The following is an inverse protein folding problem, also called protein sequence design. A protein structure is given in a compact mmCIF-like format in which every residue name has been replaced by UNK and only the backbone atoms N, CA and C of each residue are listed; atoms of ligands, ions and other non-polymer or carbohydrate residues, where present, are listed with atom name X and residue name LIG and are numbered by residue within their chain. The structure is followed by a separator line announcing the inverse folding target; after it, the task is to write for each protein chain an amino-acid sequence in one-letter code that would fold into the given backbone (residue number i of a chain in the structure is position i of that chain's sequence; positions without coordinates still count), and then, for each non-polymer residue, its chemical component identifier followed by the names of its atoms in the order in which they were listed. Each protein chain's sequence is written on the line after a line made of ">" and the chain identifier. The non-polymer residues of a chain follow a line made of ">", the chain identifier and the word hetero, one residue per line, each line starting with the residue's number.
data_IF_769777705763
#
_entry.id   IF_769777705763
#
_cell.length_a   1.000
_cell.length_b   1.000
_cell.length_c   1.000
_cell.angle_alpha   90.00
_cell.angle_beta   90.00
_cell.angle_gamma   90.00
#
_symmetry.space_group_name_H-M   'P 1'
#
loop_
_entity.id
_entity.type
_entity.pdbx_description
1 polymer ?
#
# COMPACT_ATOMS: atom_id res chain seq x y z
N UNK A 1 4.13 -4.84 -7.96
CA UNK A 1 3.57 -4.58 -9.01
C UNK A 1 2.32 -4.46 -9.46
N UNK A 2 1.88 -6.05 -9.58
CA UNK A 2 0.15 -6.23 -9.97
C UNK A 2 -0.37 -4.72 -9.58
N UNK A 3 -0.46 -4.58 -8.13
CA UNK A 3 -1.60 -3.36 -7.78
C UNK A 3 -1.77 -2.10 -8.21
N UNK A 4 -0.07 -1.54 -9.09
CA UNK A 4 0.25 -0.40 -9.75
C UNK A 4 -0.40 -0.63 -11.44
N UNK A 5 -0.07 -1.61 -11.89
CA UNK A 5 -0.61 -2.05 -13.41
C UNK A 5 -2.09 -1.80 -13.01
N UNK A 6 -2.97 -2.65 -12.08
CA UNK A 6 -4.20 -2.96 -12.05
C UNK A 6 -5.07 -1.21 -11.29
N UNK A 7 -4.38 -0.59 -10.47
CA UNK A 7 -4.61 0.92 -10.48
C UNK A 7 -4.40 1.76 -11.70
N UNK A 8 -3.18 1.77 -12.67
CA UNK A 8 -3.07 2.69 -13.56
C UNK A 8 -4.45 2.21 -14.74
N UNK A 9 -4.40 1.03 -14.75
CA UNK A 9 -5.46 1.01 -15.69
C UNK A 9 -7.40 1.23 -15.58
N UNK A 10 -7.04 0.87 -13.97
CA UNK A 10 -8.59 1.10 -13.74
C UNK A 10 -9.23 2.78 -13.60
N UNK A 11 -8.00 4.03 -13.45
CA UNK A 11 -8.14 5.08 -13.30
C UNK A 11 -8.13 5.36 -14.83
N UNK A 12 -7.12 5.06 -15.25
CA UNK A 12 -7.04 5.48 -17.28
C UNK A 12 -8.32 5.06 -17.80
N UNK A 13 -9.24 4.37 -17.76
CA UNK A 13 -9.78 3.97 -18.65
C UNK A 13 -11.42 3.72 -18.11
N UNK A 14 -11.44 3.31 -16.92
CA UNK A 14 -12.98 3.24 -16.34
C UNK A 14 -13.19 4.71 -15.73
N UNK A 15 -14.53 4.83 -15.30
CA UNK A 15 -15.02 6.06 -14.49
C UNK A 15 -15.35 5.86 -13.27
N UNK A 16 -15.40 6.80 -12.27
CA UNK A 16 -15.73 6.61 -11.17
C UNK A 16 -16.87 7.52 -10.45
N UNK A 17 -17.75 7.93 -9.58
CA UNK A 17 -18.59 9.01 -9.20
C UNK A 17 -17.31 9.51 -8.29
N UNK A 18 -17.79 11.04 -8.34
CA UNK A 18 -17.06 12.03 -7.70
C UNK A 18 -17.20 11.22 -5.89
N UNK A 19 -15.32 12.07 -5.31
CA UNK A 19 -15.61 11.68 -3.87
C UNK A 19 -14.89 9.84 -3.52
N UNK A 20 -14.77 9.21 -4.76
CA UNK A 20 -14.27 7.83 -4.43
C UNK A 20 -12.64 8.26 -4.04
N UNK A 21 -12.01 6.81 -3.43
CA UNK A 21 -11.02 6.92 -3.02
C UNK A 21 -9.81 5.96 -3.38
N UNK A 22 -8.72 5.54 -3.37
CA UNK A 22 -7.80 4.41 -3.35
C UNK A 22 -7.64 4.15 -2.05
N UNK A 23 -7.44 3.21 -1.68
CA UNK A 23 -7.32 2.32 -0.25
C UNK A 23 -6.08 1.56 -0.39
N UNK A 24 -5.07 2.37 0.29
CA UNK A 24 -4.02 1.14 0.95
C UNK A 24 -3.68 0.74 2.36
N UNK A 25 -2.75 -0.15 2.61
CA UNK A 25 -2.68 -0.53 3.88
C UNK A 25 -1.16 0.35 3.93
N UNK A 26 -0.86 0.16 5.65
CA UNK A 26 0.29 1.26 5.89
C UNK A 26 1.62 0.69 5.29
N UNK A 27 2.08 -1.07 4.92
CA UNK A 27 2.86 -1.34 4.31
C UNK A 27 2.75 -1.56 2.78
N UNK A 28 1.95 -0.78 2.47
CA UNK A 28 2.04 -0.56 0.82
C UNK A 28 2.32 0.16 0.28
N UNK A 29 3.27 -0.03 -1.00
CA UNK A 29 4.16 0.48 -1.44
C UNK A 29 3.22 2.46 -2.08
N UNK A 30 4.15 3.80 -1.68
CA UNK A 30 3.62 4.64 -2.06
C UNK A 30 3.57 5.42 -3.24
N UNK A 31 3.73 3.94 -4.60
CA UNK A 31 3.83 4.19 -5.77
C UNK A 31 2.46 4.65 -6.43
N UNK A 32 1.65 3.87 -5.69
CA UNK A 32 -0.11 3.69 -5.56
C UNK A 32 -0.19 5.43 -5.58
N UNK A 33 0.06 6.22 -4.22
CA UNK A 33 0.12 7.75 -4.33
C UNK A 33 0.37 8.12 -5.57
N UNK A 34 1.53 8.29 -5.92
CA UNK A 34 1.71 8.62 -7.00
C UNK A 34 1.00 8.85 -8.49
N UNK A 35 0.27 7.53 -8.57
CA UNK A 35 -0.25 7.02 -9.40
C UNK A 35 -1.97 7.54 -9.37
N UNK A 36 -2.38 7.82 -7.76
CA UNK A 36 -3.36 8.24 -7.42
C UNK A 36 -3.84 10.16 -7.98
N UNK A 37 -2.50 10.36 -7.47
CA UNK A 37 -1.99 12.10 -7.62
C UNK A 37 -2.08 12.81 -8.94
N UNK A 38 -1.50 11.59 -10.23
CA UNK A 38 -2.08 12.41 -11.46
C UNK A 38 -3.21 11.71 -11.84
N UNK A 39 -4.25 11.33 -10.96
CA UNK A 39 -5.71 11.29 -11.49
C UNK A 39 -6.77 11.95 -10.45
N UNK A 40 -5.84 13.00 -9.74
CA UNK A 40 -6.90 13.57 -8.64
C UNK A 40 -7.41 12.97 -7.80
N UNK A 41 -7.23 11.15 -7.57
CA UNK A 41 -8.23 10.64 -6.16
C UNK A 41 -6.99 10.35 -5.36
N UNK A 42 -7.57 10.54 -4.12
CA UNK A 42 -7.36 11.22 -2.64
C UNK A 42 -6.89 9.46 -2.47
N UNK A 43 -5.91 9.33 -1.80
CA UNK A 43 -5.59 8.14 -0.80
C UNK A 43 -6.17 8.05 0.44
N UNK A 44 -6.66 6.83 0.93
CA UNK A 44 -6.94 6.10 2.20
C UNK A 44 -5.82 5.65 2.62
N UNK A 45 -4.73 5.73 3.67
CA UNK A 45 -3.75 4.84 4.19
C UNK A 45 -4.46 4.16 5.70
N UNK A 46 -4.66 3.02 5.62
CA UNK A 46 -5.02 2.22 6.42
C UNK A 46 -3.83 1.56 7.62
N UNK A 47 -4.53 0.75 8.70
CA UNK A 47 -4.05 0.07 8.83
C UNK A 47 -3.95 -1.33 8.78
N UNK A 48 -2.76 -2.26 8.85
CA UNK A 48 -3.13 -3.14 7.63
C UNK A 48 -4.53 -4.76 8.16
N UNK A 49 -4.74 -5.09 7.06
CA UNK A 49 -6.40 -5.79 7.08
C UNK A 49 -7.55 -5.33 6.36
N UNK A 50 -7.90 -6.07 5.73
CA UNK A 50 -8.74 -5.62 4.71
C UNK A 50 -10.10 -5.50 5.52
N UNK A 51 -10.75 -5.61 6.31
CA UNK A 51 -11.33 -5.20 7.90
C UNK A 51 -11.94 -3.64 7.76
N UNK A 52 -10.82 -2.65 7.24
CA UNK A 52 -10.48 -1.39 7.48
C UNK A 52 -11.21 -0.71 6.52
N UNK A 53 -11.20 -1.77 4.99
CA UNK A 53 -12.15 -1.06 3.51
C UNK A 53 -13.67 -1.69 3.59
N UNK A 54 -13.69 -2.62 4.24
CA UNK A 54 -15.25 -3.72 4.49
C UNK A 54 -16.43 -2.06 3.59
N UNK A 55 -16.49 -1.65 5.13
CA UNK A 55 -17.28 -0.07 4.56
C UNK A 55 -17.32 0.59 3.39
N UNK A 56 -16.33 1.38 2.98
CA UNK A 56 -16.29 1.85 2.46
C UNK A 56 -16.22 1.23 0.88
N UNK A 57 -15.88 -0.16 0.78
CA UNK A 57 -16.42 -1.25 -0.20
C UNK A 57 -17.51 -1.31 -1.19
N UNK A 58 -18.37 -1.56 0.60
CA UNK A 58 -20.09 -2.21 0.71
C UNK A 58 -20.69 -0.53 0.15
N UNK A 59 -20.13 0.48 0.75
CA UNK A 59 -20.48 1.74 0.33
C UNK A 59 -20.19 2.58 -1.20
N UNK A 60 -19.65 1.38 -1.99
CA UNK A 60 -18.83 1.97 -3.02
C UNK A 60 -18.06 3.49 -3.26
N UNK A 61 -17.63 4.11 -1.87
CA UNK A 61 -16.70 4.62 -1.71
C UNK A 61 -15.05 4.68 -2.55
N UNK A 62 -14.78 3.70 -2.86
CA UNK A 62 -12.99 3.20 -3.53
C UNK A 62 -13.51 2.81 -4.71
N UNK A 63 -12.04 3.54 -5.24
CA UNK A 63 -12.18 2.56 -6.97
C UNK A 63 -11.35 0.92 -6.96
N UNK A 64 -10.51 1.01 -5.59
CA UNK A 64 -9.47 -0.06 -5.04
C UNK A 64 -8.89 -0.17 -3.29
N UNK A 65 -9.08 -1.15 -3.05
CA UNK A 65 -8.62 -1.47 -1.59
C UNK A 65 -7.50 -2.54 -1.98
N UNK A 66 -6.36 -2.92 -1.70
CA UNK A 66 -5.28 -3.31 -1.47
C UNK A 66 -4.27 -3.28 -0.40
N UNK A 67 -3.87 -4.54 -0.08
CA UNK A 67 -2.64 -4.73 0.82
C UNK A 67 -1.20 -4.80 0.34
N UNK A 68 -0.18 -4.74 0.97
CA UNK A 68 1.25 -5.56 0.57
C UNK A 68 1.39 -6.93 0.16
N UNK A 69 0.66 -7.88 0.32
CA UNK A 69 0.24 -9.10 0.11
C UNK A 69 -0.31 -9.45 -1.41
N UNK A 70 -0.68 -7.88 -2.30
CA UNK A 70 -1.44 -8.00 -3.51
C UNK A 70 -3.02 -8.24 -3.50
N UNK A 71 -3.62 -8.55 -2.32
CA UNK A 71 -4.62 -8.59 -1.87
C UNK A 71 -5.42 -7.17 -1.89
N UNK A 72 -6.50 -7.57 -3.25
CA UNK A 72 -7.30 -6.27 -3.86
C UNK A 72 -8.46 -6.43 -4.15
N UNK A 73 -9.24 -6.20 -4.05
CA UNK A 73 -10.83 -5.69 -4.44
C UNK A 73 -10.49 -4.09 -5.11
N UNK A 74 -11.83 -4.24 -5.64
CA UNK A 74 -12.40 -3.12 -6.97
C UNK A 74 -13.87 -2.05 -5.71
N UNK A 75 -13.78 -1.24 -6.63
CA UNK A 75 -15.23 -0.24 -7.10
C UNK A 75 -16.36 -1.85 -7.38
N UNK A 76 -17.25 -1.83 -6.70
CA UNK A 76 -18.79 -2.16 -7.51
C UNK A 76 -18.47 -3.77 -7.04
N UNK A 77 -17.42 -4.25 -6.45
CA UNK A 77 -17.43 -6.22 -6.14
C UNK A 77 -17.57 -6.85 -5.07
N UNK A 78 -16.80 -6.96 -4.01
CA UNK A 78 -17.17 -7.20 -2.82
C UNK A 78 -16.73 -6.70 -1.72
N UNK A 79 -17.07 -7.18 -0.53
CA UNK A 79 -15.99 -6.50 0.84
C UNK A 79 -14.77 -6.78 1.09
N UNK A 80 -14.71 -7.83 0.75
CA UNK A 80 -12.72 -8.61 1.10
C UNK A 80 -11.96 -8.49 -0.42
N UNK A 81 -11.13 -9.01 -0.16
CA UNK A 81 -10.32 -9.57 -0.97
C UNK A 81 -10.21 -10.72 -1.87
N UNK A 82 -10.24 -9.88 -3.32
CA UNK A 82 -10.79 -11.28 -4.53
C UNK A 82 -9.38 -12.16 -5.18
N UNK A 83 -8.48 -12.56 -5.22
CA UNK A 83 -7.15 -13.25 -5.77
C UNK A 83 -8.37 -13.71 -7.15
N UNK A 84 -9.12 -14.12 -7.39
CA UNK A 84 -9.61 -14.81 -8.48
C UNK A 84 -9.70 -13.22 -9.28
N UNK A 85 -10.38 -12.62 -9.12
CA UNK A 85 -10.59 -10.93 -9.44
C UNK A 85 -9.52 -10.56 -10.39
N UNK A 86 -8.27 -10.53 -9.37
CA UNK A 86 -7.04 -9.62 -9.99
C UNK A 86 -6.32 -10.90 -11.28
N UNK A 87 -6.65 -11.84 -10.79
CA UNK A 87 -6.19 -12.58 -12.03
C UNK A 87 -6.75 -12.42 -13.29
N UNK A 88 -8.13 -11.95 -13.19
CA UNK A 88 -9.20 -11.92 -14.50
C UNK A 88 -9.08 -10.10 -15.13
N UNK A 89 -8.69 -9.17 -13.77
CA UNK A 89 -8.19 -7.66 -13.69
C UNK A 89 -6.99 -8.10 -15.52
N UNK A 90 -6.17 -8.62 -14.28
CA UNK A 90 -4.83 -8.29 -15.19
C UNK A 90 -5.00 -9.35 -16.71
N UNK A 91 -5.68 -10.22 -16.39
CA UNK A 91 -5.88 -10.78 -18.53
C UNK A 91 -6.58 -9.89 -18.76
N UNK A 92 -7.35 -9.56 -18.46
CA UNK A 92 -8.25 -8.27 -19.48
C UNK A 92 -7.65 -6.77 -19.68
N UNK A 93 -6.30 -6.58 -18.60
CA UNK A 93 -5.76 -5.49 -19.02
C UNK A 93 -4.02 -5.88 -20.15
N UNK A 94 -3.83 -6.90 -19.85
CA UNK A 94 -2.92 -7.65 -20.74
C UNK A 94 -3.61 -7.89 -22.57
N UNK A 95 -4.56 -8.11 -22.51
CA UNK A 95 -5.83 -8.56 -24.30
C UNK A 95 -6.11 -7.39 -24.55
N UNK A 96 -6.21 -6.24 -23.10
CA UNK A 96 -7.07 -5.08 -23.96
C UNK A 96 -5.75 -3.73 -24.39
N UNK A 97 -4.40 -4.07 -23.59
CA UNK A 97 -3.35 -3.58 -24.06
C UNK A 97 -2.74 -4.06 -25.04
N UNK A 98 -2.27 -5.50 -25.00
CA UNK A 98 -1.80 -6.09 -26.36
C UNK A 98 -0.35 -6.09 -25.39
N UNK A 99 -0.05 -5.70 -24.46
CA UNK A 99 1.24 -5.94 -23.57
C UNK A 99 1.11 -6.71 -22.78
N UNK A 100 2.44 -7.78 -22.27
CA UNK A 100 2.94 -7.91 -21.00
C UNK A 100 2.78 -7.09 -19.69
N UNK A 101 2.39 -7.78 -18.57
CA UNK A 101 3.04 -7.46 -17.05
C UNK A 101 4.10 -6.44 -16.95
N UNK A 102 5.42 -7.08 -17.32
CA UNK A 102 6.74 -6.36 -17.62
C UNK A 102 6.39 -5.50 -18.40
N UNK A 103 6.25 -5.15 -19.74
CA UNK A 103 6.09 -4.07 -20.56
C UNK A 103 4.99 -2.78 -19.75
N UNK A 104 4.23 -3.29 -19.25
CA UNK A 104 2.99 -2.55 -18.75
C UNK A 104 3.75 -2.01 -17.11
N UNK A 105 4.33 -2.82 -16.16
CA UNK A 105 5.14 -2.17 -15.30
C UNK A 105 6.33 -1.26 -15.76
N UNK A 106 7.13 -1.58 -16.85
CA UNK A 106 8.15 -0.56 -17.02
C UNK A 106 7.35 0.88 -17.61
N UNK A 107 6.45 0.77 -17.97
CA UNK A 107 5.62 2.03 -18.52
C UNK A 107 5.37 2.98 -17.26
N UNK A 108 4.83 2.15 -16.00
CA UNK A 108 4.87 2.75 -14.79
C UNK A 108 6.07 3.13 -13.91
N UNK A 109 6.99 2.89 -14.43
CA UNK A 109 8.54 2.89 -13.73
C UNK A 109 8.91 4.34 -14.57
N UNK A 110 8.52 3.91 -15.88
CA UNK A 110 9.18 5.21 -16.76
C UNK A 110 8.18 6.37 -16.25
N UNK A 111 6.96 6.45 -16.01
CA UNK A 111 6.79 7.60 -15.58
C UNK A 111 6.22 8.02 -14.25
N UNK A 112 6.61 7.43 -13.12
CA UNK A 112 6.89 7.53 -11.90
C UNK A 112 7.98 7.50 -10.94
N UNK A 113 9.10 6.93 -11.79
CA UNK A 113 10.01 6.55 -10.91
C UNK A 113 9.60 4.80 -10.14
N UNK A 114 11.22 4.02 -9.80
CA UNK A 114 11.29 3.09 -9.46
C UNK A 114 11.34 3.62 -8.19
N UNK A 115 10.59 3.10 -6.87
CA UNK A 115 10.17 3.25 -5.52
C UNK A 115 11.23 1.63 -5.16
N UNK A 116 12.68 1.75 -4.43
CA UNK A 116 13.61 0.97 -3.94
C UNK A 116 12.79 0.47 -2.66
N UNK A 117 11.89 -0.63 -2.71
CA UNK A 117 11.31 -1.14 -1.48
C UNK A 117 12.31 -2.80 -0.97
N UNK A 118 12.21 -2.68 0.03
CA UNK A 118 12.82 -3.96 0.87
C UNK A 118 11.42 -4.02 2.19
N UNK A 119 11.53 -5.47 2.19
CA UNK A 119 10.56 -5.89 3.30
C UNK A 119 12.01 -7.18 3.67
N UNK A 120 11.97 -7.13 5.25
CA UNK A 120 12.76 -8.31 6.11
C UNK A 120 11.95 -8.51 7.35
N UNK A 121 12.00 -9.86 7.45
CA UNK A 121 11.38 -10.52 8.65
C UNK A 121 12.80 -10.73 9.42
N UNK A 122 12.73 -10.33 10.48
CA UNK A 122 13.12 -10.71 11.61
C UNK A 122 12.83 -11.54 12.92
N UNK A 123 13.24 -12.70 13.13
CA UNK A 123 12.42 -13.37 14.34
C UNK A 123 12.36 -12.86 15.58
N UNK A 124 11.71 -12.93 16.63
CA UNK A 124 11.55 -12.06 17.28
C UNK A 124 10.77 -13.31 19.08
N UNK A 125 10.82 -12.68 19.95
CA UNK A 125 10.18 -13.09 21.04
C UNK A 125 8.91 -12.35 21.22
N UNK A 126 7.97 -12.79 21.92
CA UNK A 126 6.84 -11.87 22.62
C UNK A 126 7.41 -11.04 23.22
N UNK A 127 8.32 -10.72 24.25
CA UNK A 127 8.45 -10.10 25.11
C UNK A 127 8.98 -8.48 24.14
N UNK A 128 9.70 -8.92 22.84
CA UNK A 128 10.32 -8.11 22.20
C UNK A 128 9.46 -7.53 21.37
N UNK A 129 8.07 -7.87 20.70
CA UNK A 129 7.02 -7.07 20.08
C UNK A 129 6.20 -6.18 21.04
N UNK A 130 6.02 -6.81 22.21
CA UNK A 130 5.52 -6.06 23.38
C UNK A 130 6.30 -4.65 23.30
N UNK A 131 7.48 -4.60 23.53
CA UNK A 131 8.60 -3.72 24.03
C UNK A 131 8.25 -2.62 22.79
N UNK A 132 8.39 -2.99 21.20
CA UNK A 132 7.74 -1.95 20.09
C UNK A 132 6.41 -1.48 20.15
N UNK A 133 5.36 -2.30 20.91
CA UNK A 133 4.31 -1.71 20.64
C UNK A 133 4.06 -0.45 21.88
N UNK A 134 5.36 -0.11 22.75
CA UNK A 134 4.93 0.64 24.26
C UNK A 134 5.96 1.31 23.57
N UNK A 135 6.67 1.91 22.08
CA UNK A 135 7.27 2.83 22.07
C UNK A 135 6.20 4.11 21.75
N UNK A 136 6.92 4.96 22.45
CA UNK A 136 5.70 6.34 22.40
C UNK A 136 6.42 7.23 21.02
N UNK A 137 5.66 8.03 19.64
CA UNK A 137 6.14 8.78 18.67
C UNK A 137 7.04 9.78 19.36
N UNK A 138 6.98 9.92 20.65
CA UNK A 138 7.62 11.38 20.89
C UNK A 138 9.52 11.05 21.31
N UNK A 139 9.19 10.05 21.32
CA UNK A 139 10.93 9.31 21.86
C UNK A 139 11.39 9.06 20.06
N UNK A 140 10.97 9.57 19.13
CA UNK A 140 11.15 9.12 18.28
C UNK A 140 11.34 10.62 17.12
N UNK A 141 11.01 11.90 18.19
CA UNK A 141 11.39 12.95 17.73
C UNK A 141 13.11 13.68 17.53
N UNK A 142 13.51 13.99 16.00
CA UNK A 142 14.98 14.15 15.97
C UNK A 142 15.46 12.88 15.54
N UNK A 143 14.93 11.89 15.44
CA UNK A 143 15.30 10.50 14.19
C UNK A 143 15.49 11.02 12.73
N UNK A 144 16.33 10.66 12.24
CA UNK A 144 17.54 10.86 11.02
C UNK A 144 16.65 9.37 10.47
N UNK A 145 16.01 9.95 8.88
CA UNK A 145 15.63 8.76 7.67
C UNK A 145 16.48 9.10 6.46
N UNK A 146 17.00 8.10 6.03
CA UNK A 146 17.40 8.11 4.71
C UNK A 146 18.24 9.45 4.79
N UNK A 147 18.75 10.09 5.82
CA UNK A 147 19.77 11.08 5.81
C UNK A 147 18.98 12.16 5.44
N UNK A 148 17.56 12.52 5.88
CA UNK A 148 16.99 13.34 5.73
C UNK A 148 15.93 13.40 7.33
N UNK A 149 15.08 14.35 7.42
CA UNK A 149 14.62 14.69 8.86
C UNK A 149 13.34 13.87 8.77
N UNK A 150 12.56 13.04 9.63
CA UNK A 150 11.52 12.18 9.73
C UNK A 150 10.67 13.79 9.80
N UNK A 151 9.70 13.59 8.96
CA UNK A 151 8.10 14.63 8.77
C UNK A 151 7.24 14.16 9.16
N UNK A 152 6.75 12.81 9.49
CA UNK A 152 5.68 11.96 10.37
C UNK A 152 5.89 10.87 11.03
N UNK A 153 5.40 10.59 11.69
CA UNK A 153 5.01 9.55 12.77
C UNK A 153 3.44 8.79 13.09
N UNK A 154 3.81 7.50 12.92
CA UNK A 154 2.14 7.02 12.77
C UNK A 154 2.59 5.37 14.00
N UNK A 155 2.17 5.24 14.64
CA UNK A 155 2.05 4.25 15.81
C UNK A 155 1.08 3.42 15.96
N UNK A 156 0.24 3.35 15.27
CA UNK A 156 -1.32 2.64 15.17
C UNK A 156 -0.84 0.94 14.88
N UNK A 157 -0.56 0.87 14.01
CA UNK A 157 -0.08 -0.41 13.60
C UNK A 157 1.21 -0.55 13.18
N UNK A 158 2.39 -0.40 14.36
CA UNK A 158 3.70 -0.80 14.53
C UNK A 158 4.39 0.66 14.69
N UNK A 159 5.38 1.03 14.08
CA UNK A 159 6.16 2.27 14.13
C UNK A 159 6.54 2.14 12.71
N UNK A 160 5.47 3.52 11.86
CA UNK A 160 6.08 3.87 10.35
C UNK A 160 6.43 5.50 10.33
N UNK A 161 7.86 5.62 10.52
CA UNK A 161 8.45 7.05 9.91
C UNK A 161 8.45 7.32 8.41
N UNK A 162 7.86 8.54 8.56
CA UNK A 162 7.87 8.95 6.83
C UNK A 162 9.10 10.08 6.85
N UNK A 163 10.22 9.58 5.74
CA UNK A 163 10.84 10.88 5.47
C UNK A 163 10.47 11.78 4.31
N UNK A 164 10.80 12.95 3.35
CA UNK A 164 10.51 13.51 2.24
C UNK A 164 10.42 12.87 0.99
N UNK A 165 11.34 11.36 0.94
CA UNK A 165 11.06 10.75 -0.23
C UNK A 165 10.95 9.36 0.18
N UNK A 166 11.10 9.26 1.66
CA UNK A 166 11.26 7.14 2.03
C UNK A 166 9.98 7.36 3.20
N UNK A 167 9.80 5.68 3.54
CA UNK A 167 8.85 5.79 4.84
C UNK A 167 10.49 4.04 4.81
N UNK A 168 10.03 4.02 6.56
CA UNK A 168 10.12 2.76 7.20
C UNK A 168 9.26 2.44 7.86
N UNK A 169 8.74 1.25 8.13
CA UNK A 169 7.41 0.24 9.03
C UNK A 169 8.11 -0.63 9.95
N UNK A 170 8.19 -0.56 11.46
CA UNK A 170 8.46 -1.63 11.84
C UNK A 170 6.73 -1.95 12.66
N UNK A 171 6.63 -3.25 11.82
CA UNK A 171 5.49 -3.95 12.81
C UNK A 171 5.66 -5.28 12.94
N UNK A 172 5.16 -5.50 14.53
CA UNK A 172 5.21 -7.38 15.16
C UNK A 172 4.13 -7.65 13.91
N UNK A 173 4.42 -9.07 13.84
CA UNK A 173 3.12 -9.72 13.24
C UNK A 173 2.59 -10.22 14.59
N UNK A 174 0.97 -10.10 14.04
CA UNK A 174 0.01 -10.63 14.92
C UNK A 174 -0.33 -12.18 15.21
N UNK A 175 0.28 -13.20 13.99
CA UNK A 175 0.15 -14.39 14.05
C UNK A 175 1.54 -15.30 13.85
N UNK A 176 2.56 -14.83 13.81
CA UNK A 176 4.17 -15.15 13.73
C UNK A 176 4.86 -14.85 14.65
N UNK A 177 6.17 -15.78 14.95
CA UNK A 177 7.19 -14.71 16.38
C UNK A 177 7.89 -13.84 15.52
N UNK A 178 7.76 -13.14 15.01
CA UNK A 178 8.68 -12.20 13.72
C UNK A 178 8.25 -10.37 13.58
N UNK A 179 9.04 -9.36 13.40
CA UNK A 179 9.19 -8.01 13.08
C UNK A 179 9.06 -8.35 11.36
N UNK A 180 8.19 -7.61 11.02
CA UNK A 180 8.15 -7.03 10.02
C UNK A 180 8.87 -5.61 9.83
N UNK A 181 9.98 -5.68 9.33
CA UNK A 181 10.47 -4.52 8.91
C UNK A 181 10.48 -4.15 7.20
N UNK A 182 9.54 -3.12 6.89
CA UNK A 182 9.67 -2.57 5.17
C UNK A 182 10.22 -1.35 5.44
N UNK A 183 10.92 -1.09 4.27
CA UNK A 183 11.26 0.19 3.63
C UNK A 183 11.27 0.62 2.24
N UNK A 184 11.29 1.66 2.04
CA UNK A 184 11.16 1.98 0.69
C UNK A 184 11.49 3.86 0.28
N UNK A 185 12.05 3.94 -0.84
CA UNK A 185 12.29 5.14 -1.35
C UNK A 185 12.92 5.58 -2.45
#
# INVERSE_FOLDING_TARGET
>A
HALCIILEYLLSTKKFPSGVKVARTIATTHLLDKISEKYKVPILETDVGFKYFAKDLEENKLVMGCEESAGVNIYNWTTDKDGILAVFLLAEIMTTTGKDLSELYAEIIKTYAIPNYKRVDIPTTTEQKEKIKKIDASTLKGVSLGGGKVVDIRTTDGIKLYGENCWILIRPSGTEPIIKLYAES
#
